data_IF_540842407541
#
_entry.id   IF_540842407541
#
_cell.length_a   1.000
_cell.length_b   1.000
_cell.length_c   1.000
_cell.angle_alpha   90.00
_cell.angle_beta   90.00
_cell.angle_gamma   90.00
#
_symmetry.space_group_name_H-M   'P 1'
#
loop_
_entity.id
_entity.type
_entity.pdbx_description
1 polymer ?
#
# COMPACT_ATOMS: atom_id res chain seq x y z
N UNK A 1 51.22 17.06 -15.51
CA UNK A 1 50.63 17.33 -14.01
C UNK A 1 48.74 17.91 -14.91
N UNK A 2 48.90 19.02 -15.56
CA UNK A 2 47.84 19.24 -16.26
C UNK A 2 46.54 18.29 -16.65
N UNK A 3 47.47 17.44 -17.51
CA UNK A 3 46.30 16.39 -18.18
C UNK A 3 45.69 15.22 -17.21
N UNK A 4 46.00 15.06 -15.99
CA UNK A 4 45.35 14.29 -14.73
C UNK A 4 44.56 14.58 -14.33
N UNK A 5 44.36 16.26 -14.07
CA UNK A 5 43.38 16.91 -13.34
C UNK A 5 42.36 17.16 -14.23
N UNK A 6 42.16 17.09 -15.66
CA UNK A 6 41.33 17.61 -16.54
C UNK A 6 40.62 16.22 -16.99
N UNK A 7 41.05 15.55 -16.87
CA UNK A 7 40.33 14.12 -17.11
C UNK A 7 39.91 13.41 -15.86
N UNK A 8 40.26 14.13 -13.85
CA UNK A 8 39.42 13.49 -13.10
C UNK A 8 37.87 14.36 -13.39
N UNK A 9 38.46 15.89 -13.55
CA UNK A 9 36.87 16.71 -13.72
C UNK A 9 36.11 16.42 -14.32
N UNK A 10 36.72 15.62 -15.59
CA UNK A 10 35.54 15.33 -16.58
C UNK A 10 34.62 13.73 -16.05
N UNK A 11 35.50 12.90 -15.46
CA UNK A 11 35.06 12.03 -14.51
C UNK A 11 33.86 12.21 -13.54
N UNK A 12 34.18 13.05 -13.04
CA UNK A 12 33.42 14.45 -11.89
C UNK A 12 32.35 14.16 -11.97
N UNK A 13 32.26 15.31 -13.65
CA UNK A 13 30.85 15.67 -13.66
C UNK A 13 30.19 14.87 -14.84
N UNK A 14 30.66 13.85 -15.21
CA UNK A 14 29.98 12.81 -15.75
C UNK A 14 29.31 11.79 -14.76
N UNK A 15 29.78 11.56 -14.23
CA UNK A 15 29.37 10.76 -12.50
C UNK A 15 28.43 11.85 -12.10
N UNK A 16 28.04 13.31 -12.06
CA UNK A 16 27.27 13.43 -10.87
C UNK A 16 26.15 13.82 -12.12
N UNK A 17 26.17 13.60 -13.11
CA UNK A 17 24.87 13.51 -13.92
C UNK A 17 24.31 12.00 -13.67
N UNK A 18 25.17 11.28 -14.12
CA UNK A 18 24.56 10.10 -13.92
C UNK A 18 23.98 9.77 -12.29
N UNK A 19 24.57 10.39 -11.41
CA UNK A 19 23.97 10.58 -9.99
C UNK A 19 22.70 11.46 -9.74
N UNK A 20 21.80 12.44 -10.64
CA UNK A 20 20.89 12.99 -10.37
C UNK A 20 19.90 12.14 -11.57
N UNK A 21 20.43 11.26 -12.80
CA UNK A 21 19.64 10.54 -13.22
C UNK A 21 19.14 9.20 -11.94
N UNK A 22 20.29 8.78 -11.95
CA UNK A 22 20.30 7.62 -10.76
C UNK A 22 18.86 7.60 -9.61
N UNK A 23 19.48 8.75 -8.77
CA UNK A 23 18.24 9.60 -7.70
C UNK A 23 16.99 9.68 -8.29
N UNK A 24 16.80 10.05 -9.22
CA UNK A 24 15.23 10.17 -9.88
C UNK A 24 15.01 8.94 -10.31
N UNK A 25 15.56 8.13 -11.47
CA UNK A 25 15.01 6.99 -11.42
C UNK A 25 14.71 5.92 -10.13
N UNK A 26 15.49 5.80 -9.34
CA UNK A 26 15.73 5.26 -8.23
C UNK A 26 14.20 5.64 -7.11
N UNK A 27 14.15 6.80 -6.82
CA UNK A 27 12.95 7.11 -6.10
C UNK A 27 11.69 6.54 -7.09
N UNK A 28 11.61 6.91 -8.14
CA UNK A 28 10.11 6.31 -8.69
C UNK A 28 10.16 5.24 -8.74
N UNK A 29 11.26 4.40 -9.13
CA UNK A 29 11.13 2.81 -8.98
C UNK A 29 11.01 2.26 -8.16
N UNK A 30 11.72 2.92 -6.96
CA UNK A 30 11.17 2.19 -5.39
C UNK A 30 10.12 2.67 -5.06
N UNK A 31 9.75 3.78 -4.94
CA UNK A 31 8.10 4.41 -4.35
C UNK A 31 6.82 3.36 -5.02
N UNK A 32 6.95 4.03 -6.50
CA UNK A 32 6.00 2.73 -7.25
C UNK A 32 5.85 1.53 -6.90
N UNK A 33 7.01 0.68 -6.56
CA UNK A 33 7.18 -0.65 -6.23
C UNK A 33 6.50 -1.21 -4.88
N UNK A 34 6.83 -0.16 -4.12
CA UNK A 34 6.22 0.04 -2.55
C UNK A 34 4.67 -0.18 -2.61
N UNK A 35 3.84 1.12 -3.47
CA UNK A 35 2.54 1.47 -3.61
C UNK A 35 2.28 0.24 -4.24
N UNK A 36 2.88 -0.14 -5.64
CA UNK A 36 1.47 -1.27 -6.09
C UNK A 36 1.63 -2.43 -5.12
N UNK A 37 3.09 -3.01 -4.18
CA UNK A 37 3.06 -3.94 -3.38
C UNK A 37 1.50 -3.58 -2.41
N UNK A 38 1.52 -2.52 -1.47
CA UNK A 38 0.79 -2.24 -0.50
C UNK A 38 -0.92 -2.56 -1.24
N UNK A 39 -0.96 -1.82 -2.66
CA UNK A 39 -2.30 -2.20 -3.54
C UNK A 39 -2.24 -3.69 -3.46
N UNK A 40 -1.76 -4.50 -4.08
CA UNK A 40 -1.70 -6.05 -3.92
C UNK A 40 -2.26 -6.47 -2.61
N UNK A 41 -1.57 -6.10 -1.78
CA UNK A 41 -1.66 -6.57 -0.41
C UNK A 41 -3.06 -6.22 0.06
N UNK A 42 -3.48 -5.17 0.15
CA UNK A 42 -4.87 -4.22 0.00
C UNK A 42 -6.00 -5.22 -0.06
N UNK A 43 -5.48 -5.14 -1.63
CA UNK A 43 -6.65 -5.92 -2.67
C UNK A 43 -6.81 -7.49 -2.29
N UNK A 44 -5.89 -8.34 -1.85
CA UNK A 44 -5.87 -9.74 -1.34
C UNK A 44 -6.92 -9.83 0.12
N UNK A 45 -6.28 -8.80 1.05
CA UNK A 45 -7.33 -8.59 2.14
C UNK A 45 -8.85 -8.15 1.40
N UNK A 46 -8.99 -7.27 1.11
CA UNK A 46 -10.39 -7.11 0.21
C UNK A 46 -11.36 -8.18 -0.44
N UNK A 47 -10.51 -8.85 -1.12
CA UNK A 47 -10.82 -10.86 -1.79
C UNK A 47 -11.22 -11.03 -0.72
N UNK A 48 -10.34 -11.24 0.66
CA UNK A 48 -10.78 -12.22 1.92
C UNK A 48 -12.50 -11.66 2.15
N UNK A 49 -12.59 -10.63 2.49
CA UNK A 49 -13.51 -9.94 3.27
C UNK A 49 -14.43 -10.32 2.31
N UNK A 50 -14.50 -10.93 1.19
CA UNK A 50 -15.57 -10.96 0.22
C UNK A 50 -16.40 -10.19 -0.59
N UNK A 51 -16.60 -10.11 -1.79
CA UNK A 51 -17.04 -9.51 -2.51
C UNK A 51 -18.44 -8.85 -2.47
N UNK A 52 -19.29 -10.17 -1.81
CA UNK A 52 -20.73 -9.69 -1.51
C UNK A 52 -21.30 -9.10 -0.20
N UNK A 53 -20.12 -9.26 0.76
CA UNK A 53 -19.66 -8.52 1.63
C UNK A 53 -19.94 -6.89 1.80
N UNK A 54 -20.49 -6.07 2.62
CA UNK A 54 -20.78 -4.87 2.68
C UNK A 54 -20.73 -4.56 4.46
N UNK A 55 -19.67 -3.93 4.86
CA UNK A 55 -19.37 -2.92 5.72
C UNK A 55 -20.49 -1.81 6.37
N UNK A 56 -21.19 -1.63 7.26
CA UNK A 56 -22.35 -0.51 7.67
C UNK A 56 -21.60 -0.39 9.48
N UNK A 57 -21.21 0.78 8.80
CA UNK A 57 -20.55 1.68 10.32
C UNK A 57 -21.05 3.17 10.83
N UNK A 58 -21.17 3.21 11.91
CA UNK A 58 -22.26 4.56 12.02
C UNK A 58 -21.68 5.79 11.99
N UNK A 59 -22.10 7.14 11.64
CA UNK A 59 -21.40 8.11 10.89
C UNK A 59 -21.02 8.33 9.31
N UNK A 60 -20.20 9.37 9.93
CA UNK A 60 -19.86 9.98 8.34
C UNK A 60 -18.34 9.88 8.87
N UNK A 61 -17.23 9.39 7.63
CA UNK A 61 -15.93 9.60 7.72
C UNK A 61 -15.13 10.80 7.38
N UNK A 62 -15.18 12.16 8.13
CA UNK A 62 -14.68 13.33 7.83
C UNK A 62 -13.29 13.28 7.83
N UNK A 63 -12.82 13.71 6.71
CA UNK A 63 -11.02 13.82 6.90
C UNK A 63 -10.83 14.51 7.83
N UNK A 64 -9.92 14.34 8.84
CA UNK A 64 -9.03 14.92 9.57
C UNK A 64 -9.80 14.79 10.64
N UNK A 65 -10.97 14.54 11.04
CA UNK A 65 -11.80 14.54 12.81
C UNK A 65 -12.71 12.75 13.02
N UNK A 66 -11.88 11.53 11.83
CA UNK A 66 -12.58 10.37 12.14
C UNK A 66 -13.96 10.27 11.79
N UNK A 67 -14.46 9.09 12.27
CA UNK A 67 -15.77 8.62 12.15
C UNK A 67 -16.53 9.86 12.97
N UNK A 68 -17.19 10.48 12.73
CA UNK A 68 -18.37 11.51 13.70
C UNK A 68 -19.65 10.89 13.44
N UNK A 69 -20.69 10.94 14.27
CA UNK A 69 -22.24 10.45 14.14
C UNK A 69 -22.38 9.59 15.69
N UNK A 70 -23.84 9.35 15.18
CA UNK A 70 -24.82 7.96 15.71
C UNK A 70 -24.21 7.26 16.18
N UNK A 71 -24.90 6.20 16.91
CA UNK A 71 -24.54 4.77 17.04
C UNK A 71 -25.52 4.05 16.79
N UNK A 72 -25.24 2.39 16.05
CA UNK A 72 -26.11 1.73 15.46
C UNK A 72 -27.21 1.05 16.86
N UNK A 73 -28.09 1.01 16.30
CA UNK A 73 -28.60 0.18 17.07
C UNK A 73 -29.51 -1.10 16.74
N UNK A 74 -30.27 -2.34 17.42
CA UNK A 74 -31.45 -3.17 16.82
C UNK A 74 -32.49 -2.79 15.73
N UNK A 75 -32.78 -1.05 15.48
CA UNK A 75 -34.10 -0.84 14.94
C UNK A 75 -33.16 -0.74 13.61
N UNK A 76 -32.18 -0.13 13.38
CA UNK A 76 -31.08 0.28 12.15
C UNK A 76 -30.64 -1.29 11.24
N UNK A 77 -30.43 -2.33 12.41
CA UNK A 77 -30.07 -3.33 11.71
C UNK A 77 -31.67 -4.60 11.43
N UNK A 78 -32.35 -3.73 11.38
CA UNK A 78 -33.88 -4.40 11.05
C UNK A 78 -34.51 -3.08 10.01
N UNK A 79 -34.56 -2.24 10.21
CA UNK A 79 -34.02 -1.76 9.02
C UNK A 79 -33.32 -2.04 7.45
N UNK A 80 -32.13 -2.18 7.76
CA UNK A 80 -31.12 -3.14 6.97
C UNK A 80 -31.57 -4.53 6.48
N UNK A 81 -32.14 -5.41 7.46
CA UNK A 81 -32.29 -6.68 7.05
C UNK A 81 -33.72 -6.43 6.04
N UNK A 82 -34.52 -5.74 6.22
CA UNK A 82 -35.50 -5.83 5.08
C UNK A 82 -35.30 -5.02 3.83
N UNK A 83 -33.73 -4.72 3.82
CA UNK A 83 -33.42 -4.05 2.53
C UNK A 83 -34.02 -5.60 1.21
N UNK A 84 -34.42 -5.05 0.18
CA UNK A 84 -34.28 -6.07 -1.09
C UNK A 84 -32.23 -6.96 -1.34
N UNK A 85 -32.65 -7.59 -1.68
CA UNK A 85 -31.55 -8.13 -2.04
C UNK A 85 -30.67 -8.42 -0.86
N UNK A 86 -30.84 -8.03 0.23
CA UNK A 86 -29.95 -8.45 1.41
C UNK A 86 -30.19 -10.06 1.83
N UNK A 87 -29.11 -10.62 1.85
CA UNK A 87 -29.36 -12.21 2.14
C UNK A 87 -29.31 -11.99 3.60
N UNK A 88 -28.08 -11.43 4.44
CA UNK A 88 -27.92 -11.82 5.89
C UNK A 88 -27.53 -10.46 6.07
N UNK A 89 -27.77 -9.54 7.62
CA UNK A 89 -27.23 -8.56 8.29
C UNK A 89 -27.19 -9.49 9.88
N UNK A 90 -25.48 -8.83 10.16
CA UNK A 90 -25.59 -8.70 11.50
C UNK A 90 -24.98 -7.76 12.07
N UNK A 91 -25.08 -8.14 13.46
CA UNK A 91 -24.51 -6.93 14.56
C UNK A 91 -23.00 -7.23 15.28
N UNK A 92 -21.91 -6.49 15.10
CA UNK A 92 -20.93 -6.97 15.42
C UNK A 92 -20.19 -5.72 16.53
N UNK A 93 -20.32 -6.08 17.79
CA UNK A 93 -19.15 -5.51 18.64
C UNK A 93 -17.29 -5.46 18.35
N UNK A 94 -17.12 -4.29 18.43
CA UNK A 94 -15.75 -4.39 17.75
C UNK A 94 -14.89 -3.79 18.73
N UNK A 95 -13.49 -3.58 18.41
CA UNK A 95 -12.68 -1.97 19.45
C UNK A 95 -12.58 -2.22 20.62
N UNK A 96 -13.09 -3.51 21.17
CA UNK A 96 -12.59 -4.05 22.69
C UNK A 96 -11.32 -4.87 22.81
N UNK A 97 -10.52 -4.52 23.63
CA UNK A 97 -9.31 -4.75 24.26
C UNK A 97 -9.42 -5.44 25.35
N UNK A 98 -9.15 -6.99 25.35
CA UNK A 98 -8.89 -7.54 26.80
C UNK A 98 -7.59 -8.02 26.88
N UNK A 99 -7.55 -8.70 28.50
CA UNK A 99 -5.99 -8.97 27.99
C UNK A 99 -5.91 -10.61 29.11
N UNK A 100 -5.57 -11.61 28.69
CA UNK A 100 -5.66 -12.74 29.76
C UNK A 100 -3.80 -13.32 29.61
N UNK A 101 -3.93 -14.48 30.38
CA UNK A 101 -2.32 -15.04 30.92
C UNK A 101 -1.92 -16.12 30.34
N UNK A 102 -1.48 -17.03 29.58
CA UNK A 102 -1.03 -18.16 28.99
C UNK A 102 -0.24 -19.11 29.57
N UNK A 103 -0.18 -19.67 30.36
CA UNK A 103 1.13 -20.54 30.67
C UNK A 103 2.92 -19.43 30.72
N UNK A 104 1.60 -18.18 31.96
CA UNK A 104 2.60 -17.38 32.06
C UNK A 104 3.10 -16.07 31.11
N UNK A 105 2.51 -16.13 29.64
CA UNK A 105 2.49 -15.15 28.53
C UNK A 105 1.33 -14.13 29.07
N UNK A 106 1.78 -13.41 29.07
CA UNK A 106 0.63 -12.02 28.65
C UNK A 106 0.01 -11.96 27.52
N UNK A 107 -1.12 -11.91 26.93
CA UNK A 107 -1.77 -11.48 25.94
C UNK A 107 -2.71 -9.84 26.18
N UNK A 108 -2.71 -9.05 25.00
CA UNK A 108 -3.30 -8.47 24.87
C UNK A 108 -3.68 -8.48 23.54
N UNK A 109 -5.38 -8.59 23.21
CA UNK A 109 -5.95 -8.57 22.12
C UNK A 109 -7.44 -8.29 21.77
N UNK A 110 -7.92 -7.98 20.73
CA UNK A 110 -9.39 -7.62 20.34
C UNK A 110 -10.22 -8.67 20.89
N UNK A 111 -10.90 -8.28 21.15
CA UNK A 111 -12.66 -9.22 21.29
C UNK A 111 -13.51 -8.07 20.52
N UNK A 112 -14.19 -9.79 20.11
CA UNK A 112 -15.56 -9.48 18.66
C UNK A 112 -16.13 -9.86 19.40
N UNK A 113 -17.93 -9.11 20.05
CA UNK A 113 -18.92 -10.05 20.10
C UNK A 113 -19.70 -10.05 19.04
N UNK A 114 -19.93 -11.24 18.39
CA UNK A 114 -20.57 -11.78 17.33
C UNK A 114 -21.68 -12.93 17.34
N UNK A 115 -22.63 -13.11 16.44
CA UNK A 115 -23.71 -13.71 15.90
C UNK A 115 -23.31 -14.91 15.79
N UNK A 116 -23.96 -15.94 15.62
CA UNK A 116 -24.45 -17.04 14.16
C UNK A 116 -23.74 -16.97 12.87
N UNK A 117 -24.49 -15.77 12.25
CA UNK A 117 -24.49 -15.21 11.03
C UNK A 117 -23.29 -14.52 10.87
N UNK A 118 -22.39 -14.25 11.92
CA UNK A 118 -21.05 -13.84 11.16
C UNK A 118 -20.32 -15.14 10.59
N UNK A 119 -19.94 -16.18 11.43
CA UNK A 119 -19.44 -17.01 10.72
C UNK A 119 -20.11 -17.25 9.01
N UNK A 120 -21.18 -16.82 8.94
CA UNK A 120 -21.87 -17.76 7.37
C UNK A 120 -21.26 -16.40 6.64
N UNK A 121 -20.91 -15.08 7.22
CA UNK A 121 -21.02 -14.15 5.95
C UNK A 121 -19.19 -14.04 5.87
N UNK A 122 -18.26 -14.23 7.07
CA UNK A 122 -17.34 -14.01 7.19
C UNK A 122 -16.33 -15.80 6.77
N UNK A 123 -15.97 -15.79 5.86
CA UNK A 123 -15.35 -17.15 5.39
C UNK A 123 -13.53 -17.44 6.00
N UNK A 124 -13.11 -16.31 6.53
CA UNK A 124 -12.29 -16.10 7.09
C UNK A 124 -12.23 -16.49 8.56
N UNK A 125 -13.59 -16.50 9.12
CA UNK A 125 -13.87 -17.12 10.63
C UNK A 125 -14.02 -18.71 10.63
N UNK A 126 -13.34 -19.02 9.54
CA UNK A 126 -13.60 -20.55 9.50
C UNK A 126 -12.65 -21.09 11.03
N UNK A 127 -13.02 -22.93 11.00
CA UNK A 127 -12.60 -22.95 12.67
C UNK A 127 -11.95 -24.19 11.90
N UNK A 128 -10.46 -24.19 12.39
CA UNK A 128 -9.60 -25.40 11.73
C UNK A 128 -9.35 -26.41 13.17
N UNK A 129 -10.06 -26.27 14.61
CA UNK A 129 -9.63 -26.84 15.63
C UNK A 129 -11.40 -26.61 16.48
N UNK A 130 -12.12 -27.96 16.54
CA UNK A 130 -12.79 -27.53 17.11
C UNK A 130 -14.27 -27.32 16.19
N UNK A 131 -15.21 -26.18 17.04
CA UNK A 131 -16.33 -25.91 16.57
C UNK A 131 -16.82 -23.91 16.29
N UNK A 132 -17.28 -23.83 15.39
CA UNK A 132 -18.21 -22.40 15.83
C UNK A 132 -19.03 -22.27 17.12
N UNK A 133 -19.02 -20.77 17.60
CA UNK A 133 -20.05 -20.43 18.16
C UNK A 133 -21.31 -20.48 17.93
N UNK A 134 -21.92 -21.30 18.86
CA UNK A 134 -23.70 -21.47 18.55
C UNK A 134 -24.49 -20.10 20.13
N UNK A 135 -25.92 -20.23 19.00
CA UNK A 135 -26.77 -18.66 19.30
C UNK A 135 -26.81 -19.14 21.10
N UNK A 136 -26.66 -20.36 21.70
CA UNK A 136 -27.01 -21.11 22.92
C UNK A 136 -25.96 -20.39 23.72
N UNK A 137 -24.92 -20.40 23.32
CA UNK A 137 -23.41 -20.37 23.83
C UNK A 137 -23.06 -19.21 24.90
N UNK A 138 -22.88 -19.01 25.78
CA UNK A 138 -22.43 -18.27 26.58
C UNK A 138 -21.06 -17.51 27.36
N UNK A 139 -20.51 -18.60 27.34
CA UNK A 139 -19.56 -18.84 27.97
C UNK A 139 -18.24 -19.60 27.03
N UNK A 140 -18.30 -19.38 26.21
CA UNK A 140 -17.63 -19.78 24.62
C UNK A 140 -16.72 -18.68 24.38
N UNK A 141 -15.62 -19.08 23.60
CA UNK A 141 -15.12 -18.23 22.95
C UNK A 141 -14.43 -18.82 21.52
N UNK A 142 -13.98 -18.32 20.79
CA UNK A 142 -13.59 -18.82 19.92
C UNK A 142 -12.20 -18.00 19.74
N UNK A 143 -10.79 -18.30 19.55
CA UNK A 143 -9.55 -17.91 19.55
C UNK A 143 -8.78 -17.58 18.55
N UNK A 144 -8.04 -17.18 17.87
CA UNK A 144 -7.25 -16.42 17.23
C UNK A 144 -5.34 -17.54 16.86
N UNK A 145 -5.73 -18.23 15.81
CA UNK A 145 -4.51 -18.83 15.51
C UNK A 145 -3.04 -18.92 15.90
N UNK A 146 -2.91 -17.53 15.95
CA UNK A 146 -1.36 -16.92 16.69
C UNK A 146 -1.80 -16.60 18.59
N UNK A 147 -3.01 -17.04 18.84
CA UNK A 147 -3.45 -16.60 20.26
C UNK A 147 -3.11 -18.73 20.85
N UNK A 148 -3.38 -19.15 19.88
CA UNK A 148 -3.96 -20.81 19.82
C UNK A 148 -2.05 -21.27 20.04
N UNK A 149 -1.45 -21.36 19.17
CA UNK A 149 -0.06 -21.06 18.58
C UNK A 149 0.49 -20.23 18.05
N UNK A 150 1.10 -19.48 19.08
CA UNK A 150 2.22 -18.24 18.47
C UNK A 150 3.34 -18.53 17.48
N UNK A 151 3.90 -17.56 16.65
CA UNK A 151 4.89 -17.97 15.35
C UNK A 151 6.33 -18.74 16.07
N UNK A 152 6.69 -17.94 17.15
CA UNK A 152 7.96 -18.17 18.24
C UNK A 152 7.51 -19.79 19.21
N UNK A 153 6.72 -20.25 18.80
CA UNK A 153 6.04 -21.89 19.76
C UNK A 153 6.21 -22.93 18.25
N UNK A 154 6.46 -23.96 18.49
CA UNK A 154 6.75 -25.36 17.72
C UNK A 154 5.02 -26.35 18.19
N UNK A 155 4.54 -26.23 19.33
CA UNK A 155 3.25 -26.31 19.79
C UNK A 155 2.53 -25.04 20.43
N UNK A 156 0.68 -26.18 20.38
CA UNK A 156 -0.39 -24.80 20.59
C UNK A 156 -0.03 -24.78 22.01
N UNK A 157 -0.06 -23.40 22.45
CA UNK A 157 -0.10 -23.04 23.99
C UNK A 157 -1.41 -23.18 24.83
N UNK A 158 -2.01 -23.30 24.13
CA UNK A 158 -3.68 -23.03 24.22
C UNK A 158 -4.86 -23.43 23.18
N UNK A 159 -5.46 -24.76 23.88
CA UNK A 159 -6.46 -25.52 22.95
C UNK A 159 -7.83 -25.81 22.99
N UNK A 160 -8.78 -26.60 22.29
CA UNK A 160 -9.95 -26.54 22.55
C UNK A 160 -10.11 -27.19 23.62
N UNK A 161 -11.47 -26.62 24.83
CA UNK A 161 -11.34 -27.30 25.95
C UNK A 161 -11.06 -26.26 27.26
N UNK A 162 -9.99 -25.46 27.05
CA UNK A 162 -9.24 -24.73 28.02
C UNK A 162 -9.90 -23.85 28.34
N UNK A 163 -9.58 -22.77 29.76
CA UNK A 163 -10.03 -22.08 29.89
C UNK A 163 -9.43 -20.67 29.92
N UNK A 164 -10.12 -19.49 29.61
CA UNK A 164 -9.29 -18.23 29.71
C UNK A 164 -10.21 -17.46 30.55
N UNK A 165 -9.42 -16.89 31.55
CA UNK A 165 -9.91 -15.82 32.13
C UNK A 165 -9.34 -14.18 31.78
N UNK A 166 -10.31 -13.56 30.89
CA UNK A 166 -10.18 -12.47 30.40
C UNK A 166 -10.26 -11.04 31.27
N UNK A 167 -9.49 -10.21 31.08
CA UNK A 167 -10.17 -9.09 32.28
C UNK A 167 -9.74 -7.86 30.81
N UNK A 168 -10.61 -6.80 31.59
CA UNK A 168 -10.85 -5.62 30.25
C UNK A 168 -11.45 -4.39 31.70
N UNK A 169 -11.09 -2.95 31.34
CA UNK A 169 -11.39 -1.92 32.23
C UNK A 169 -12.58 -1.32 31.69
N UNK A 170 -14.02 -1.65 32.55
CA UNK A 170 -14.95 -1.32 31.70
C UNK A 170 -15.78 -0.37 33.11
N UNK A 171 -16.24 0.69 32.27
CA UNK A 171 -16.54 2.18 33.00
C UNK A 171 -15.24 2.30 34.19
N UNK A 172 -14.14 1.95 33.61
CA UNK A 172 -13.40 2.25 35.00
C UNK A 172 -13.21 1.45 35.98
N UNK A 173 -13.91 -0.11 35.95
CA UNK A 173 -14.27 -0.99 36.95
C UNK A 173 -13.04 -2.04 36.41
N UNK A 174 -11.98 -2.85 36.80
CA UNK A 174 -11.51 -4.09 35.94
C UNK A 174 -12.89 -5.31 36.59
N UNK A 175 -12.60 -5.83 35.47
CA UNK A 175 -14.12 -7.08 35.34
C UNK A 175 -13.21 -8.22 34.53
N UNK A 176 -13.52 -9.16 35.36
CA UNK A 176 -12.83 -10.89 34.76
C UNK A 176 -13.77 -11.43 34.03
N UNK A 177 -13.52 -12.19 33.28
CA UNK A 177 -14.49 -13.30 32.26
C UNK A 177 -14.08 -14.18 32.39
N UNK A 178 -14.80 -15.41 32.51
CA UNK A 178 -14.26 -16.54 32.53
C UNK A 178 -14.68 -17.54 30.98
N UNK A 179 -14.04 -17.58 29.91
CA UNK A 179 -14.45 -18.40 28.58
C UNK A 179 -13.80 -19.37 28.62
N UNK A 180 -14.90 -21.11 28.09
CA UNK A 180 -14.17 -21.57 27.27
C UNK A 180 -13.68 -21.74 26.03
N UNK A 181 -12.71 -22.28 25.75
CA UNK A 181 -12.18 -22.21 24.10
C UNK A 181 -12.78 -23.48 23.64
N UNK A 182 -13.76 -23.31 22.71
CA UNK A 182 -14.45 -24.12 21.75
C UNK A 182 -14.05 -24.47 19.80
N UNK A 183 -12.71 -23.36 19.88
CA UNK A 183 -12.94 -23.18 18.29
C UNK A 183 -11.52 -22.54 18.68
N UNK A 184 -10.66 -22.67 17.14
CA UNK A 184 -9.35 -21.98 17.04
C UNK A 184 -9.41 -21.38 15.37
N UNK A 185 -9.83 -20.25 14.88
CA UNK A 185 -9.75 -19.71 13.63
C UNK A 185 -8.24 -20.44 12.80
N UNK A 186 -8.90 -20.95 11.54
CA UNK A 186 -8.04 -20.78 10.45
C UNK A 186 -6.85 -19.19 10.78
N UNK A 187 -5.61 -20.15 10.00
CA UNK A 187 -4.22 -18.58 9.90
C UNK A 187 -4.80 -18.21 8.83
N UNK A 188 -4.92 -17.01 8.78
CA UNK A 188 -5.52 -16.30 7.51
C UNK A 188 -4.53 -15.12 7.27
N UNK A 189 -3.64 -14.52 8.32
CA UNK A 189 -2.63 -13.58 7.64
C UNK A 189 -2.85 -12.31 7.51
N UNK A 190 -4.37 -11.84 8.43
CA UNK A 190 -4.80 -10.79 8.34
C UNK A 190 -6.19 -10.65 7.48
N UNK A 191 -7.52 -10.11 7.97
CA UNK A 191 -8.24 -9.97 7.31
C UNK A 191 -8.77 -8.13 7.37
N UNK A 192 -9.16 -7.59 5.72
CA UNK A 192 -9.80 -6.11 6.27
C UNK A 192 -10.62 -6.12 7.36
N UNK A 193 -10.44 -5.33 8.04
CA UNK A 193 -11.48 -4.65 8.99
C UNK A 193 -11.23 -5.61 10.34
N UNK A 194 -10.49 -6.95 10.82
CA UNK A 194 -10.24 -7.88 11.99
C UNK A 194 -9.50 -8.26 11.41
N UNK A 195 -8.39 -8.33 12.81
CA UNK A 195 -7.25 -8.96 13.07
C UNK A 195 -7.77 -10.43 13.68
N UNK A 196 -8.41 -11.66 12.72
CA UNK A 196 -8.66 -12.36 13.50
C UNK A 196 -7.72 -14.12 14.51
N UNK A 197 -6.32 -13.47 13.51
CA UNK A 197 -5.54 -14.30 14.09
C UNK A 197 -5.19 -14.17 15.47
N UNK A 198 -4.69 -13.00 15.53
CA UNK A 198 -4.53 -12.36 17.06
C UNK A 198 -5.54 -11.87 18.40
N UNK A 199 -6.97 -12.52 17.59
CA UNK A 199 -8.55 -11.41 18.42
C UNK A 199 -9.12 -13.04 18.78
N UNK A 200 -10.08 -12.58 20.15
CA UNK A 200 -11.39 -13.67 20.45
C UNK A 200 -12.27 -13.20 19.90
N UNK A 201 -12.86 -14.43 19.64
CA UNK A 201 -14.99 -14.08 18.71
C UNK A 201 -15.55 -14.46 20.22
N UNK A 202 -16.22 -13.87 20.77
CA UNK A 202 -17.32 -14.33 21.54
C UNK A 202 -19.06 -14.47 21.53
N UNK A 203 -19.72 -14.48 22.04
CA UNK A 203 -21.25 -14.58 21.58
C UNK A 203 -21.47 -13.45 21.91
N UNK A 204 -22.20 -12.35 21.20
CA UNK A 204 -22.64 -11.36 20.92
C UNK A 204 -23.58 -10.77 22.23
N UNK A 205 -24.36 -11.92 22.90
CA UNK A 205 -24.77 -11.77 24.31
C UNK A 205 -24.05 -11.74 25.19
N UNK A 206 -22.75 -12.15 25.35
CA UNK A 206 -21.78 -12.19 26.43
C UNK A 206 -20.94 -11.11 26.13
N UNK A 207 -20.49 -10.72 25.23
CA UNK A 207 -19.90 -9.15 24.96
C UNK A 207 -20.77 -8.42 25.42
N UNK A 208 -22.21 -7.82 25.33
CA UNK A 208 -22.84 -6.60 25.55
C UNK A 208 -23.17 -6.96 26.82
N UNK A 209 -23.23 -7.56 28.08
CA UNK A 209 -23.29 -8.36 29.06
C UNK A 209 -21.80 -7.72 29.95
N UNK A 210 -20.84 -8.38 29.28
CA UNK A 210 -19.61 -7.81 29.88
C UNK A 210 -19.38 -6.49 29.89
N UNK A 211 -19.43 -5.74 28.90
CA UNK A 211 -18.98 -4.55 28.15
C UNK A 211 -20.32 -3.20 28.39
N UNK A 212 -21.46 -4.08 29.47
CA UNK A 212 -22.38 -3.34 29.64
C UNK A 212 -23.16 -2.12 28.45
N UNK A 213 -23.04 -2.82 27.39
CA UNK A 213 -23.36 -2.19 26.17
C UNK A 213 -24.70 -2.66 26.05
N UNK A 214 -25.79 -1.39 26.21
CA UNK A 214 -27.23 -1.62 26.12
C UNK A 214 -27.93 -1.63 24.29
N UNK A 215 -27.09 -2.08 23.75
CA UNK A 215 -27.88 -2.59 22.58
C UNK A 215 -27.26 -1.40 21.35
N UNK A 216 -26.27 -0.87 21.52
CA UNK A 216 -25.37 -0.57 20.58
C UNK A 216 -24.17 -1.47 19.94
N UNK A 217 -24.22 -0.82 18.64
CA UNK A 217 -23.36 -2.23 17.92
C UNK A 217 -22.14 -0.57 17.41
N UNK A 218 -20.68 -1.52 16.96
CA UNK A 218 -19.63 -1.02 16.35
C UNK A 218 -20.10 -0.84 14.76
N UNK A 219 -20.59 -1.62 13.90
CA UNK A 219 -20.67 -1.70 12.97
C UNK A 219 -21.73 -2.85 12.64
N UNK A 220 -22.30 -3.17 11.62
CA UNK A 220 -23.05 -4.06 10.70
C UNK A 220 -21.88 -4.91 9.65
N UNK A 221 -22.08 -6.21 9.69
CA UNK A 221 -21.70 -6.99 8.70
C UNK A 221 -22.77 -7.45 7.91
N UNK A 222 -23.06 -7.07 6.16
CA UNK A 222 -24.26 -7.61 5.57
C UNK A 222 -24.13 -8.10 4.77
N UNK A 223 -24.65 -9.55 4.15
CA UNK A 223 -23.93 -9.58 2.71
C UNK A 223 -25.08 -9.95 1.65
N UNK A 224 -25.08 -9.20 0.45
CA UNK A 224 -26.10 -9.18 -0.41
C UNK A 224 -25.91 -10.87 -1.36
N UNK A 225 -27.39 -10.62 -2.08
CA UNK A 225 -27.51 -12.18 -2.65
C UNK A 225 -26.43 -12.44 -3.57
N UNK A 226 -25.80 -11.51 -4.44
CA UNK A 226 -25.25 -11.51 -5.32
C UNK A 226 -24.31 -10.79 -5.29
N UNK A 227 -23.19 -10.75 -6.30
CA UNK A 227 -21.98 -9.89 -6.33
C UNK A 227 -22.76 -8.41 -7.21
N UNK A 228 -23.10 -9.01 -7.92
CA UNK A 228 -23.52 -7.57 -9.29
C UNK A 228 -25.00 -6.82 -8.44
N UNK A 229 -25.45 -7.06 -7.40
CA UNK A 229 -26.36 -6.49 -6.15
C UNK A 229 -25.72 -5.70 -5.42
N UNK A 230 -24.49 -5.55 -5.27
CA UNK A 230 -23.85 -5.13 -3.61
C UNK A 230 -24.53 -3.22 -4.14
N UNK A 231 -24.02 -3.14 -5.44
CA UNK A 231 -23.92 -1.36 -5.47
C UNK A 231 -25.15 -1.35 -4.79
N UNK A 232 -26.21 -2.06 -5.69
CA UNK A 232 -28.12 -1.46 -5.23
C UNK A 232 -27.98 -1.73 -3.93
N UNK A 233 -27.84 -2.68 -3.15
CA UNK A 233 -28.28 -2.84 -1.77
C UNK A 233 -27.29 -1.84 -1.19
N UNK A 234 -26.37 -1.36 -1.37
CA UNK A 234 -25.65 0.07 -0.44
C UNK A 234 -26.27 1.40 -0.71
N UNK A 235 -26.93 1.62 -1.91
CA UNK A 235 -27.61 2.74 -2.35
C UNK A 235 -28.69 2.48 -1.60
N UNK A 236 -29.53 1.45 -1.25
CA UNK A 236 -30.78 1.58 -0.84
C UNK A 236 -30.73 1.49 0.62
N UNK A 237 -29.56 0.54 1.40
CA UNK A 237 -29.07 1.18 2.88
C UNK A 237 -28.97 2.37 2.83
N UNK A 238 -28.07 3.08 1.87
CA UNK A 238 -27.51 4.75 2.13
C UNK A 238 -29.07 5.64 2.04
N UNK A 239 -30.20 5.09 1.11
CA UNK A 239 -31.41 5.97 1.11
C UNK A 239 -32.12 5.68 2.34
N UNK A 240 -31.92 4.71 3.46
CA UNK A 240 -32.62 4.52 4.58
C UNK A 240 -32.51 4.99 5.47
N UNK A 241 -30.94 5.07 5.82
CA UNK A 241 -30.37 5.27 6.99
C UNK A 241 -29.54 6.72 6.97
N UNK A 242 -29.07 7.45 5.37
CA UNK A 242 -28.85 8.83 4.98
C UNK A 242 -27.79 9.15 5.87
N UNK A 243 -27.56 10.20 6.06
CA UNK A 243 -26.06 10.91 6.54
C UNK A 243 -25.52 9.91 7.84
N UNK A 244 -26.92 9.10 8.28
CA UNK A 244 -26.26 8.57 10.59
C UNK A 244 -25.02 7.09 10.10
N UNK A 245 -24.70 6.55 8.37
CA UNK A 245 -24.28 5.77 8.77
C UNK A 245 -23.29 5.75 7.37
N UNK A 246 -21.91 5.19 7.50
CA UNK A 246 -20.98 4.99 5.99
C UNK A 246 -21.34 3.84 5.74
N UNK A 247 -21.31 3.41 4.55
CA UNK A 247 -21.33 1.77 3.84
C UNK A 247 -20.79 1.29 3.43
N UNK A 248 -19.41 0.15 3.51
CA UNK A 248 -18.25 0.59 2.91
C UNK A 248 -18.31 -0.89 2.20
N UNK A 249 -18.22 -1.25 0.21
CA UNK A 249 -18.62 -2.31 0.02
C UNK A 249 -17.11 -2.54 -0.27
N UNK A 250 -16.97 -3.82 -0.90
CA UNK A 250 -15.88 -4.32 -1.90
C UNK A 250 -14.94 -3.17 -2.42
N UNK A 251 -15.75 -2.72 -3.46
CA UNK A 251 -15.65 -1.82 -4.85
C UNK A 251 -15.60 -0.48 -4.23
N UNK A 252 -16.05 0.13 -2.78
CA UNK A 252 -15.95 1.54 -2.31
C UNK A 252 -14.66 1.66 -1.63
N UNK A 253 -14.24 0.65 -0.86
CA UNK A 253 -12.77 0.30 -0.27
C UNK A 253 -11.51 0.47 -1.54
N UNK A 254 -11.56 -0.38 -2.64
CA UNK A 254 -10.89 -0.59 -3.38
C UNK A 254 -10.70 0.93 -4.23
N UNK A 255 -11.71 1.91 -4.45
CA UNK A 255 -11.85 2.89 -4.70
C UNK A 255 -11.09 3.87 -3.90
N UNK A 256 -11.74 3.86 -2.46
CA UNK A 256 -11.17 4.37 -1.59
C UNK A 256 -8.93 4.69 -1.80
N UNK A 257 -8.63 3.17 -1.77
CA UNK A 257 -7.40 2.86 -1.53
C UNK A 257 -6.91 3.25 -2.90
N UNK A 258 -7.13 3.31 -4.02
CA UNK A 258 -6.73 3.57 -5.18
C UNK A 258 -6.75 5.23 -4.92
N UNK A 259 -7.65 6.20 -4.86
CA UNK A 259 -7.29 7.70 -4.49
C UNK A 259 -6.40 8.00 -3.70
N UNK A 260 -6.44 7.26 -2.64
CA UNK A 260 -5.04 7.50 -1.23
C UNK A 260 -4.01 7.02 -2.56
N UNK A 261 -3.87 5.88 -2.39
CA UNK A 261 -2.37 5.58 -3.29
C UNK A 261 -2.29 6.37 -4.84
N UNK A 262 -3.08 6.80 -5.41
CA UNK A 262 -3.32 7.61 -6.66
C UNK A 262 -2.46 9.02 -6.12
N UNK A 263 -3.21 9.64 -5.30
CA UNK A 263 -2.36 11.30 -4.68
C UNK A 263 -1.39 10.94 -3.96
N UNK A 264 -0.34 9.96 -3.57
CA UNK A 264 1.29 9.18 -2.89
C UNK A 264 1.56 9.49 -4.03
N UNK A 265 1.04 8.45 -5.23
CA UNK A 265 1.87 8.69 -6.41
C UNK A 265 2.16 9.97 -7.50
N UNK A 266 1.00 10.70 -7.49
CA UNK A 266 1.19 12.33 -8.00
C UNK A 266 2.14 12.85 -7.42
N UNK A 267 2.16 12.84 -6.04
CA UNK A 267 3.18 13.58 -5.28
C UNK A 267 4.83 13.01 -5.47
N UNK A 268 4.97 11.73 -5.13
CA UNK A 268 6.06 11.32 -5.78
C UNK A 268 6.39 11.70 -7.37
N UNK A 269 5.56 11.04 -7.81
CA UNK A 269 5.34 11.49 -9.28
C UNK A 269 6.19 12.62 -9.89
N UNK A 270 5.49 14.11 -9.04
CA UNK A 270 6.19 15.28 -8.47
C UNK A 270 7.61 15.71 -7.99
N UNK A 271 7.60 14.83 -7.08
CA UNK A 271 9.21 15.03 -6.54
C UNK A 271 10.47 14.54 -7.37
N UNK A 272 9.98 13.49 -8.31
CA UNK A 272 10.69 12.69 -9.49
C UNK A 272 11.19 13.35 -10.44
N UNK A 273 10.10 14.04 -11.04
CA UNK A 273 10.17 15.05 -12.10
C UNK A 273 10.97 16.32 -11.78
N UNK A 274 10.81 16.77 -10.51
CA UNK A 274 11.70 18.03 -10.09
C UNK A 274 13.28 17.29 -10.36
N UNK A 275 13.38 15.82 -9.53
CA UNK A 275 14.84 15.84 -9.49
C UNK A 275 15.55 15.47 -11.09
N UNK A 276 14.18 14.82 -12.23
CA UNK A 276 15.12 14.73 -13.28
C UNK A 276 15.48 15.79 -14.34
N UNK A 277 14.73 17.04 -14.04
CA UNK A 277 14.33 18.31 -14.26
C UNK A 277 16.27 19.30 -13.98
N UNK A 278 16.12 18.78 -12.68
CA UNK A 278 18.03 19.16 -12.39
C UNK A 278 18.90 18.53 -12.75
N UNK A 279 18.64 16.80 -12.70
CA UNK A 279 19.66 16.46 -13.80
C UNK A 279 19.94 16.48 -15.17
N UNK A 280 18.66 17.20 -15.80
CA UNK A 280 18.16 17.50 -16.92
C UNK A 280 19.08 18.77 -17.24
N UNK A 281 19.49 19.86 -16.41
CA UNK A 281 20.44 21.30 -16.32
C UNK A 281 21.56 20.65 -16.55
N UNK A 282 21.78 19.58 -15.16
CA UNK A 282 23.31 18.96 -15.25
C UNK A 282 23.96 18.56 -16.63
N UNK A 283 22.90 17.82 -17.62
CA UNK A 283 23.14 17.28 -18.34
C UNK A 283 23.57 18.60 -19.67
N UNK A 284 22.74 19.30 -19.71
CA UNK A 284 22.53 20.77 -20.85
C UNK A 284 24.04 21.36 -20.02
N UNK A 285 24.33 21.67 -19.20
CA UNK A 285 26.05 22.32 -18.86
C UNK A 285 27.41 21.38 -19.24
N UNK A 286 27.61 19.84 -18.33
CA UNK A 286 28.11 19.17 -19.10
C UNK A 286 28.40 18.83 -20.62
N UNK A 287 27.16 18.92 -21.13
CA UNK A 287 27.48 18.70 -22.88
C UNK A 287 27.64 20.05 -22.96
N UNK A 288 27.33 21.08 -22.83
CA UNK A 288 28.14 22.20 -23.46
C UNK A 288 29.34 22.35 -22.88
N UNK A 289 30.06 21.95 -22.18
CA UNK A 289 31.43 22.20 -21.53
C UNK A 289 32.47 21.05 -22.23
N UNK A 290 31.68 19.68 -22.81
CA UNK A 290 32.29 19.06 -23.63
C UNK A 290 32.47 18.97 -25.49
N UNK A 291 31.55 20.07 -25.63
CA UNK A 291 31.20 20.77 -27.00
C UNK A 291 32.21 21.51 -26.93
N UNK A 292 32.76 22.39 -25.73
CA UNK A 292 33.72 23.52 -26.08
C UNK A 292 35.15 23.12 -25.96
N UNK A 293 34.93 21.54 -25.34
CA UNK A 293 36.61 21.02 -25.07
C UNK A 293 36.98 20.11 -26.33
N UNK A 294 35.85 19.76 -27.09
CA UNK A 294 36.19 19.24 -28.72
C UNK A 294 35.79 20.00 -29.50
N UNK A 295 35.94 21.30 -29.06
CA UNK A 295 35.70 22.36 -30.49
C UNK A 295 36.25 22.06 -31.55
N UNK A 296 38.09 22.04 -31.23
CA UNK A 296 38.77 21.20 -32.53
C UNK A 296 38.52 20.03 -33.03
N UNK A 297 38.28 19.30 -32.24
CA UNK A 297 38.23 18.22 -32.93
C UNK A 297 36.45 18.29 -33.73
N UNK A 298 35.72 18.66 -33.85
CA UNK A 298 34.33 18.55 -34.62
C UNK A 298 34.88 19.80 -35.92
N UNK A 299 35.78 20.71 -35.89
CA UNK A 299 35.90 21.18 -36.80
C UNK A 299 37.06 20.47 -37.80
N UNK A 300 37.53 19.27 -37.22
CA UNK A 300 38.47 18.91 -38.20
C UNK A 300 38.01 17.51 -38.62
N UNK A 301 36.48 17.10 -38.05
CA UNK A 301 35.63 16.34 -38.47
C UNK A 301 34.82 16.44 -39.32
N UNK A 302 34.28 18.22 -39.42
CA UNK A 302 33.72 18.62 -40.46
C UNK A 302 35.03 18.79 -41.57
N UNK A 303 35.79 19.89 -41.52
CA UNK A 303 36.94 20.09 -42.13
C UNK A 303 36.89 18.58 -43.74
N UNK A 304 37.11 17.35 -42.89
CA UNK A 304 37.03 16.30 -43.99
C UNK A 304 35.83 15.61 -44.22
N UNK A 305 34.99 16.18 -44.38
CA UNK A 305 33.37 16.31 -44.67
C UNK A 305 32.30 15.35 -44.07
N UNK A 306 33.11 16.20 -42.54
CA UNK A 306 31.06 14.95 -41.74
C UNK A 306 30.20 16.13 -41.84
N UNK A 307 29.02 15.65 -42.47
CA UNK A 307 27.69 16.62 -42.16
C UNK A 307 27.61 17.16 -40.88
N UNK A 308 26.67 18.09 -40.69
CA UNK A 308 25.93 19.18 -39.24
C UNK A 308 25.45 17.57 -38.25
N UNK A 309 24.80 16.77 -39.17
CA UNK A 309 23.83 15.58 -39.03
C UNK A 309 24.56 14.58 -38.63
N UNK A 310 25.70 14.41 -38.58
CA UNK A 310 26.71 13.58 -38.17
C UNK A 310 27.51 14.06 -36.64
N UNK A 311 27.83 15.20 -36.44
CA UNK A 311 28.00 15.62 -35.25
C UNK A 311 26.64 15.86 -34.02
N UNK A 312 25.21 16.01 -34.79
CA UNK A 312 24.37 15.96 -33.80
C UNK A 312 24.02 14.46 -33.36
N UNK A 313 24.18 13.59 -34.38
CA UNK A 313 23.70 12.27 -33.94
C UNK A 313 24.81 11.47 -33.02
N UNK A 314 26.12 12.31 -33.27
CA UNK A 314 26.91 11.96 -32.03
C UNK A 314 27.06 12.17 -30.84
N UNK A 315 26.40 13.42 -30.47
CA UNK A 315 26.49 14.09 -29.18
C UNK A 315 24.84 13.32 -28.53
N UNK A 316 23.68 12.95 -29.18
CA UNK A 316 22.63 12.64 -28.92
C UNK A 316 22.97 10.85 -28.49
N UNK A 317 23.69 10.36 -29.17
CA UNK A 317 23.88 9.15 -28.91
C UNK A 317 24.69 8.92 -27.36
N UNK A 318 25.74 9.73 -27.56
CA UNK A 318 26.03 10.45 -25.60
C UNK A 318 24.93 10.46 -24.97
N UNK A 319 23.62 10.93 -25.46
CA UNK A 319 23.15 11.50 -24.49
C UNK A 319 22.23 10.23 -23.55
N UNK A 320 21.86 9.21 -25.54
CA UNK A 320 21.19 8.27 -25.15
C UNK A 320 21.65 7.14 -23.82
N UNK A 321 23.02 7.16 -24.37
CA UNK A 321 24.07 6.13 -23.30
C UNK A 321 24.11 6.75 -21.73
N UNK A 322 24.00 7.99 -21.95
CA UNK A 322 23.90 8.62 -20.48
C UNK A 322 22.31 7.82 -19.79
N UNK A 323 21.13 8.16 -20.60
CA UNK A 323 20.26 8.23 -20.03
C UNK A 323 19.70 6.87 -19.62
N UNK A 324 20.20 5.41 -20.66
CA UNK A 324 19.94 4.31 -20.47
C UNK A 324 20.88 3.80 -19.21
N UNK A 325 22.35 3.74 -19.12
CA UNK A 325 23.10 3.67 -18.05
C UNK A 325 22.74 3.95 -16.80
N UNK A 326 22.03 5.11 -16.31
CA UNK A 326 21.53 6.14 -15.87
C UNK A 326 20.13 5.71 -14.88
N UNK A 327 19.20 5.56 -16.10
CA UNK A 327 18.05 4.65 -16.04
C UNK A 327 17.91 3.13 -15.60
N UNK A 328 18.94 2.50 -16.22
CA UNK A 328 18.70 0.86 -15.53
C UNK A 328 19.57 1.14 -14.63
N UNK A 329 20.46 1.26 -14.45
CA UNK A 329 21.19 2.24 -12.72
C UNK A 329 20.09 2.03 -11.74
N UNK A 330 19.76 3.01 -11.65
CA UNK A 330 18.34 3.68 -10.75
C UNK A 330 17.48 2.68 -10.76
N UNK A 331 17.13 2.38 -12.02
CA UNK A 331 15.80 1.32 -11.90
C UNK A 331 16.05 -0.25 -10.89
N UNK A 332 17.47 -0.45 -11.00
CA UNK A 332 17.54 -1.95 -10.54
C UNK A 332 17.63 -1.09 -9.18
N UNK A 333 18.56 -0.34 -8.72
CA UNK A 333 19.19 0.07 -7.79
C UNK A 333 17.35 0.55 -6.65
N UNK A 334 16.62 0.64 -7.43
CA UNK A 334 15.26 1.15 -7.15
C UNK A 334 14.31 -0.14 -6.41
N UNK A 335 14.31 -0.82 -7.31
CA UNK A 335 14.09 -2.08 -7.01
C UNK A 335 14.98 -2.87 -5.53
N UNK A 336 15.85 -2.64 -5.62
CA UNK A 336 16.98 -3.34 -4.44
C UNK A 336 16.62 -2.09 -2.80
N UNK A 337 16.42 -1.27 -2.79
CA UNK A 337 15.81 -0.18 -1.91
C UNK A 337 14.20 -0.72 -2.04
N UNK A 338 13.78 -0.95 -2.54
CA UNK A 338 12.48 -1.25 -2.45
C UNK A 338 12.40 -2.70 -1.74
N UNK A 339 12.91 -3.73 -2.07
CA UNK A 339 13.32 -5.16 -1.09
C UNK A 339 13.69 -4.88 0.06
N UNK A 340 14.53 -3.79 0.33
CA UNK A 340 15.20 -3.83 1.42
C UNK A 340 14.25 -3.00 2.57
N UNK A 341 13.62 -1.49 1.86
CA UNK A 341 12.96 -1.09 3.00
C UNK A 341 11.04 -2.24 2.71
N UNK A 342 10.86 -2.85 2.04
CA UNK A 342 9.50 -3.76 2.61
C UNK A 342 9.64 -4.95 3.39
N UNK A 343 11.17 -5.33 3.31
CA UNK A 343 11.22 -6.56 4.19
C UNK A 343 11.23 -5.59 5.80
N UNK A 344 11.89 -4.57 6.12
CA UNK A 344 11.58 -3.89 7.01
C UNK A 344 9.99 -3.73 7.69
N UNK A 345 9.25 -3.01 6.74
CA UNK A 345 7.72 -3.18 6.57
C UNK A 345 7.13 -4.18 6.80
N UNK A 346 7.52 -5.43 6.25
CA UNK A 346 6.46 -6.54 5.95
C UNK A 346 5.66 -6.55 5.13
N UNK A 347 5.71 -6.05 4.20
CA UNK A 347 5.38 -5.05 2.65
C UNK A 347 6.17 -5.63 1.59
N UNK A 348 6.00 -6.81 0.80
CA UNK A 348 6.35 -6.84 -0.76
C UNK A 348 6.22 -6.84 -1.50
N UNK A 349 7.43 -5.40 -1.81
CA UNK A 349 7.34 -4.40 -3.02
C UNK A 349 6.85 -5.57 -4.30
N UNK A 350 6.09 -5.27 -5.00
CA UNK A 350 5.92 -5.46 -6.17
C UNK A 350 6.63 -4.36 -7.77
N UNK A 351 7.58 -4.64 -7.98
CA UNK A 351 8.37 -4.66 -9.08
C UNK A 351 8.04 -4.27 -10.79
N UNK A 352 7.34 -3.82 -11.34
CA UNK A 352 7.04 -4.42 -12.53
C UNK A 352 7.52 -4.17 -13.73
N UNK A 353 7.73 -4.98 -14.90
CA UNK A 353 8.39 -4.87 -15.89
C UNK A 353 8.40 -3.60 -16.77
N UNK A 354 6.76 -3.32 -16.40
CA UNK A 354 6.33 -2.38 -17.54
C UNK A 354 6.83 -0.82 -16.84
N UNK A 355 6.69 -0.86 -15.08
CA UNK A 355 7.39 0.23 -14.61
C UNK A 355 8.93 0.46 -14.97
N UNK A 356 9.93 -0.42 -15.02
CA UNK A 356 11.38 -0.65 -15.49
C UNK A 356 11.87 0.15 -16.55
N UNK A 357 10.62 -0.91 -17.65
CA UNK A 357 10.87 -0.04 -19.11
C UNK A 357 10.52 1.48 -19.30
N UNK A 358 9.27 1.86 -18.53
CA UNK A 358 8.86 3.45 -18.50
C UNK A 358 10.01 4.63 -17.96
N UNK A 359 10.28 4.21 -16.75
CA UNK A 359 11.44 4.95 -15.84
C UNK A 359 12.81 4.84 -16.39
N UNK A 360 12.71 3.65 -17.57
CA UNK A 360 14.16 3.88 -18.22
C UNK A 360 13.95 4.54 -19.60
N UNK A 361 13.07 4.59 -20.57
CA UNK A 361 12.47 5.59 -21.48
C UNK A 361 12.54 6.64 -21.25
N UNK A 362 11.78 7.08 -19.97
CA UNK A 362 11.41 8.66 -19.61
C UNK A 362 12.85 9.03 -18.90
N UNK A 363 14.13 8.24 -18.66
CA UNK A 363 15.58 8.91 -18.18
C UNK A 363 15.94 8.94 -19.55
N UNK A 364 15.99 8.15 -20.38
CA UNK A 364 16.55 8.39 -22.07
C UNK A 364 15.80 9.68 -22.91
N UNK A 365 14.37 9.80 -22.40
CA UNK A 365 13.67 10.67 -22.94
C UNK A 365 14.28 12.03 -22.15
N UNK A 366 14.21 12.39 -20.78
CA UNK A 366 14.95 12.86 -20.59
C UNK A 366 16.32 13.79 -20.88
N UNK A 367 17.34 12.81 -20.60
CA UNK A 367 18.34 13.23 -21.32
C UNK A 367 18.97 13.52 -22.94
N UNK A 368 17.85 12.93 -23.46
CA UNK A 368 17.89 13.54 -25.00
C UNK A 368 17.75 15.39 -25.01
N UNK A 369 16.30 15.09 -24.27
CA UNK A 369 15.78 16.30 -24.27
C UNK A 369 17.02 17.35 -24.02
N UNK A 370 17.29 17.20 -23.30
CA UNK A 370 18.80 18.46 -22.18
C UNK A 370 19.76 18.06 -23.23
N UNK A 371 19.81 17.43 -23.86
CA UNK A 371 21.25 17.25 -25.00
C UNK A 371 21.02 17.83 -26.11
N UNK A 372 19.57 17.81 -26.35
CA UNK A 372 19.72 18.47 -27.79
C UNK A 372 19.83 19.59 -28.02
N UNK A 373 19.99 20.76 -27.22
CA UNK A 373 20.16 22.61 -27.33
C UNK A 373 21.87 22.30 -27.58
N UNK A 374 22.59 21.48 -26.36
CA UNK A 374 24.31 21.71 -26.60
C UNK A 374 24.61 20.67 -28.00
N UNK A 375 23.65 19.93 -28.73
CA UNK A 375 24.17 18.95 -29.68
C UNK A 375 23.65 19.57 -30.89
N UNK A 376 22.58 20.47 -30.82
CA UNK A 376 22.60 21.57 -31.78
C UNK A 376 22.99 22.66 -32.15
N UNK A 377 23.93 23.15 -30.92
CA UNK A 377 25.07 24.29 -31.23
C UNK A 377 26.23 23.65 -31.72
N UNK A 378 26.73 22.61 -31.04
CA UNK A 378 27.62 21.60 -31.96
C UNK A 378 27.78 21.52 -33.53
N UNK A 379 26.52 20.89 -33.64
CA UNK A 379 26.36 20.90 -35.08
C UNK A 379 26.25 21.70 -35.94
N UNK A 380 26.21 23.49 -35.63
CA UNK A 380 26.16 24.47 -36.11
C UNK A 380 27.62 25.46 -35.97
N UNK A 381 28.79 24.34 -35.81
CA UNK A 381 30.11 25.21 -35.74
C UNK A 381 30.82 24.92 -37.11
N UNK A 382 31.13 26.20 -37.67
CA UNK A 382 32.16 26.49 -39.02
C UNK A 382 33.26 26.26 -38.44
N UNK A 383 33.45 25.17 -39.62
CA UNK A 383 35.12 24.31 -39.81
C UNK A 383 36.10 25.06 -39.15
N UNK A 384 36.26 26.51 -39.58
CA UNK A 384 37.42 27.67 -40.09
C UNK A 384 37.63 28.27 -39.06
N UNK A 385 36.16 28.68 -37.98
CA UNK A 385 36.21 28.81 -36.77
C UNK A 385 36.76 27.69 -35.77
N UNK A 386 36.07 27.14 -35.99
CA UNK A 386 36.61 25.56 -34.85
C UNK A 386 37.82 25.43 -34.98
N UNK A 387 38.52 25.81 -35.91
CA UNK A 387 40.26 24.83 -36.45
C UNK A 387 40.82 26.62 -35.61
N UNK A 388 40.51 27.77 -35.61
CA UNK A 388 40.88 28.99 -35.02
C UNK A 388 40.76 29.10 -33.58
N UNK A 389 40.26 28.27 -32.93
CA UNK A 389 39.58 28.25 -31.28
C UNK A 389 41.05 28.10 -30.64
N UNK A 390 42.26 28.61 -29.86
CA UNK A 390 42.78 28.38 -29.16
C UNK A 390 42.62 28.45 -27.55
#
# INVERSE_FOLDING_TARGET
MMSLDSLKERKFRFALNLIGILIGCTAVTGLVSITQGLSNDINSQLEVFGPQNIMVIPGQIQQGRGIVGSTLNWRDLEIISKVEDVKVATPIIANKIVSFTVRGRPFMVEMFGVTNEYFEINKNSEVDDGRQLLRTDTSAVVIGANIAQPLDEDEPIVGVGDRLKVKAKVNGVEKELSLRVVGVYGRTGGSFGADLDNSIGIPLRTAQQFWEIGGEFDYFMVQAETIELVSDVVERIEDKLGEAVTVISFESAQDLVGDVLGTIEAVLGGIAAISLIVAGVGIINTMTVSVMERTREIGVLKAIGAKSRDVLFMFISEAIVTGLVGGITGALFGVFLAQVVGGYINLPPDPSLGLMVFVVGFAVATSVISGLYPAWRASGLHPVEALRYE
#
